data_IF_333866383559
#
_entry.id   IF_333866383559
#
_cell.length_a   1.000
_cell.length_b   1.000
_cell.length_c   1.000
_cell.angle_alpha   90.00
_cell.angle_beta   90.00
_cell.angle_gamma   90.00
#
_symmetry.space_group_name_H-M   'P 1'
#
loop_
_entity.id
_entity.type
_entity.pdbx_description
1 polymer ?
#
# COMPACT_ATOMS: atom_id res chain seq x y z
N UNK A 1 -2.99 -9.66 -11.85
CA UNK A 1 -3.68 -10.57 -10.74
C UNK A 1 -2.42 -10.97 -9.91
N UNK A 2 -1.62 -11.79 -10.30
CA UNK A 2 -0.09 -12.43 -9.70
C UNK A 2 -0.07 -11.34 -8.22
N UNK A 3 0.92 -10.59 -8.86
CA UNK A 3 1.03 -9.32 -7.60
C UNK A 3 0.27 -9.04 -6.45
N UNK A 4 -1.18 -8.66 -7.34
CA UNK A 4 -2.21 -8.04 -6.13
C UNK A 4 -2.70 -9.30 -5.54
N UNK A 5 -3.08 -10.63 -5.63
CA UNK A 5 -3.29 -11.52 -4.97
C UNK A 5 -2.03 -11.94 -3.65
N UNK A 6 -0.62 -11.94 -4.08
CA UNK A 6 0.21 -12.53 -3.03
C UNK A 6 0.52 -11.63 -2.29
N UNK A 7 0.92 -10.24 -3.05
CA UNK A 7 1.26 -9.03 -2.25
C UNK A 7 0.44 -8.41 -1.30
N UNK A 8 -1.07 -8.31 -1.70
CA UNK A 8 -1.83 -8.39 -0.63
C UNK A 8 -2.76 -9.21 -0.01
N UNK A 9 -2.32 -10.97 -0.06
CA UNK A 9 -2.79 -11.73 0.49
C UNK A 9 -4.46 -11.64 0.67
N UNK A 10 -4.61 -11.64 -1.07
CA UNK A 10 -6.16 -11.02 -0.85
C UNK A 10 -7.08 -12.32 -0.49
N UNK A 11 -8.15 -11.70 -0.46
CA UNK A 11 -9.33 -13.18 0.39
C UNK A 11 -10.61 -12.28 0.14
N UNK A 12 -11.47 -12.44 -1.35
CA UNK A 12 -12.34 -12.26 -2.05
C UNK A 12 -12.95 -12.01 -1.22
N UNK A 13 -13.91 -13.33 -0.84
CA UNK A 13 -14.84 -13.55 0.40
C UNK A 13 -14.99 -12.61 1.37
N UNK A 14 -13.77 -12.38 2.07
CA UNK A 14 -14.24 -11.39 2.85
C UNK A 14 -13.27 -9.91 3.12
N UNK A 15 -12.40 -9.45 2.28
CA UNK A 15 -11.48 -8.59 2.25
C UNK A 15 -11.95 -7.62 1.33
N UNK A 16 -11.87 -6.02 1.75
CA UNK A 16 -12.80 -4.86 1.21
C UNK A 16 -11.48 -4.18 0.79
N UNK A 17 -10.87 -4.15 -0.15
CA UNK A 17 -9.41 -3.41 -0.88
C UNK A 17 -9.50 -2.29 -1.01
N UNK A 18 -8.86 -1.19 -0.73
CA UNK A 18 -9.42 0.13 -1.17
C UNK A 18 -7.67 1.02 -1.25
N UNK A 19 -7.22 0.85 -2.72
CA UNK A 19 -6.46 1.66 -3.12
C UNK A 19 -6.77 3.03 -3.88
N UNK A 20 -6.40 4.28 -2.85
CA UNK A 20 -6.41 5.54 -3.24
C UNK A 20 -5.65 6.44 -4.21
N UNK A 21 -5.09 5.63 -5.24
CA UNK A 21 -4.44 5.90 -6.29
C UNK A 21 -5.33 6.70 -7.66
N UNK A 22 -5.04 7.74 -8.29
CA UNK A 22 -5.49 8.34 -9.30
C UNK A 22 -5.62 7.24 -10.59
N UNK A 23 -6.79 6.80 -11.19
CA UNK A 23 -6.89 6.09 -12.09
C UNK A 23 -6.02 6.64 -13.69
N UNK A 24 -5.71 7.61 -13.62
CA UNK A 24 -4.82 8.01 -14.24
C UNK A 24 -3.81 7.26 -14.32
N UNK A 25 -3.33 7.02 -13.25
CA UNK A 25 -1.90 6.22 -13.51
C UNK A 25 -1.51 5.14 -13.69
N UNK A 26 -0.61 4.51 -13.65
CA UNK A 26 -0.53 3.02 -13.75
C UNK A 26 -1.04 2.77 -12.83
N UNK A 27 -0.80 3.22 -11.54
CA UNK A 27 -1.04 2.08 -9.85
C UNK A 27 -2.69 2.39 -10.30
N UNK A 28 -3.15 2.75 -10.62
CA UNK A 28 -4.48 2.89 -10.99
C UNK A 28 -5.63 2.28 -11.67
N UNK A 29 -4.61 1.36 -13.39
CA UNK A 29 -4.45 0.29 -13.81
C UNK A 29 -4.57 -0.76 -13.17
N UNK A 30 -3.52 -0.52 -12.73
CA UNK A 30 -3.09 -2.05 -12.30
C UNK A 30 -3.61 -2.60 -11.06
N UNK A 31 -3.93 -1.45 -9.93
CA UNK A 31 -4.28 -2.18 -8.32
C UNK A 31 -5.73 -1.48 -8.28
N UNK A 32 -6.47 -0.87 -9.36
CA UNK A 32 -7.75 -0.39 -8.84
C UNK A 32 -8.67 -0.86 -9.92
N UNK A 33 -8.10 -1.36 -11.49
CA UNK A 33 -9.18 -1.83 -12.37
C UNK A 33 -8.66 -3.25 -12.42
N UNK A 34 -7.11 -3.74 -12.97
CA UNK A 34 -6.99 -5.07 -13.14
C UNK A 34 -7.09 -5.50 -12.53
N UNK A 35 -6.24 -5.52 -11.01
CA UNK A 35 -5.67 -6.20 -10.20
C UNK A 35 -6.47 -6.83 -9.23
N UNK A 36 -7.57 -5.79 -9.02
CA UNK A 36 -8.61 -6.59 -7.93
C UNK A 36 -9.75 -6.68 -8.57
N UNK A 37 -10.11 -6.30 -9.70
CA UNK A 37 -11.44 -7.07 -10.87
C UNK A 37 -11.07 -8.54 -11.20
N UNK A 38 -9.81 -9.12 -11.56
CA UNK A 38 -9.35 -10.34 -12.51
C UNK A 38 -9.22 -11.35 -10.73
N UNK A 39 -9.49 -10.90 -9.25
CA UNK A 39 -8.96 -11.78 -8.61
C UNK A 39 -10.45 -11.56 -7.82
N UNK A 40 -11.05 -11.22 -8.08
CA UNK A 40 -12.86 -10.99 -8.05
C UNK A 40 -12.60 -10.30 -6.23
N UNK A 41 -11.96 -9.09 -6.01
CA UNK A 41 -12.10 -8.58 -5.44
C UNK A 41 -12.93 -7.28 -5.08
N UNK A 42 -13.70 -7.17 -3.84
CA UNK A 42 -14.70 -6.28 -3.31
C UNK A 42 -13.81 -5.02 -3.44
N UNK A 43 -14.04 -3.77 -3.90
CA UNK A 43 -12.80 -2.46 -3.26
C UNK A 43 -14.20 -1.37 -3.25
N UNK A 44 -13.22 -0.12 -3.06
CA UNK A 44 -14.18 0.88 -2.44
C UNK A 44 -13.35 1.89 -3.91
N UNK A 45 -14.24 2.48 -4.57
CA UNK A 45 -13.89 3.16 -5.73
C UNK A 45 -14.73 4.44 -5.19
N UNK A 46 -13.03 5.63 -5.59
CA UNK A 46 -13.57 7.20 -4.53
C UNK A 46 -13.73 8.29 -5.45
N UNK A 47 -14.42 9.03 -5.96
CA UNK A 47 -14.44 10.10 -6.78
C UNK A 47 -14.49 11.08 -5.53
N UNK A 48 -13.27 12.15 -5.38
CA UNK A 48 -12.69 13.00 -4.61
C UNK A 48 -11.52 12.97 -4.08
N UNK A 49 -11.07 14.26 -3.24
CA UNK A 49 -10.15 14.37 -2.65
C UNK A 49 -9.94 13.93 -1.17
N UNK A 50 -8.96 13.98 -0.66
CA UNK A 50 -8.85 13.19 0.72
C UNK A 50 -9.07 13.81 1.71
N UNK A 51 -9.95 15.46 1.49
CA UNK A 51 -10.00 16.40 2.66
C UNK A 51 -11.26 16.96 2.70
N UNK A 52 -12.54 16.29 1.62
CA UNK A 52 -13.34 16.74 1.04
C UNK A 52 -14.37 15.99 1.12
N UNK A 53 -15.38 16.18 2.24
CA UNK A 53 -15.77 17.68 2.90
C UNK A 53 -15.05 17.70 4.19
N UNK A 54 -14.72 17.15 4.57
CA UNK A 54 -13.13 16.98 5.83
C UNK A 54 -12.36 16.46 5.97
N UNK A 55 -11.11 16.58 6.14
CA UNK A 55 -9.84 15.95 6.37
C UNK A 55 -10.10 14.28 6.94
N UNK A 56 -11.04 14.06 7.76
CA UNK A 56 -11.33 12.56 8.33
C UNK A 56 -12.09 11.66 7.20
N UNK A 57 -12.18 12.22 5.95
CA UNK A 57 -13.14 11.65 5.02
C UNK A 57 -12.88 10.17 4.66
N UNK A 58 -10.93 9.93 4.53
CA UNK A 58 -10.46 8.69 4.07
C UNK A 58 -11.04 7.45 5.17
N UNK A 59 -10.81 7.97 6.59
CA UNK A 59 -11.20 7.26 7.58
C UNK A 59 -12.07 7.05 8.36
N UNK A 60 -13.39 7.97 7.90
CA UNK A 60 -15.09 7.81 7.80
C UNK A 60 -15.29 6.50 6.73
N UNK A 61 -14.38 6.71 5.54
CA UNK A 61 -15.02 5.53 4.69
C UNK A 61 -14.38 4.41 4.93
N UNK A 62 -13.12 4.03 5.45
CA UNK A 62 -12.33 3.10 5.99
C UNK A 62 -14.05 2.02 7.25
N UNK A 63 -13.97 3.06 8.41
CA UNK A 63 -15.13 2.58 9.28
C UNK A 63 -15.94 2.28 8.40
N UNK A 64 -17.05 3.17 7.45
CA UNK A 64 -17.98 2.73 6.76
C UNK A 64 -18.16 1.49 5.46
N UNK A 65 -16.96 1.14 5.16
CA UNK A 65 -16.97 0.36 4.41
C UNK A 65 -16.36 -0.83 4.58
N UNK A 66 -15.96 -1.05 6.00
CA UNK A 66 -15.20 -2.19 6.65
C UNK A 66 -13.58 -2.36 5.92
N UNK A 67 -13.01 -1.76 5.31
CA UNK A 67 -11.95 -1.35 4.55
C UNK A 67 -10.85 -2.34 5.56
N UNK A 68 -10.73 -3.45 4.77
CA UNK A 68 -9.46 -4.50 5.33
C UNK A 68 -7.68 -4.59 4.77
N UNK A 69 -7.82 -3.60 3.48
CA UNK A 69 -6.60 -3.13 2.87
C UNK A 69 -6.56 -2.06 2.31
N UNK A 70 -5.63 -1.26 2.96
CA UNK A 70 -5.05 0.16 2.27
C UNK A 70 -4.34 0.38 1.33
N UNK A 71 -4.34 0.57 0.16
CA UNK A 71 -2.84 1.12 -0.55
C UNK A 71 -2.73 2.64 -0.96
N UNK A 72 -1.87 3.21 -0.72
CA UNK A 72 -1.54 4.73 -0.61
C UNK A 72 -0.55 5.36 -0.77
N UNK A 73 -0.45 6.22 -0.96
CA UNK A 73 1.19 6.93 -1.40
C UNK A 73 1.83 7.72 -0.15
N UNK A 74 3.20 7.61 0.05
CA UNK A 74 3.62 8.41 0.65
C UNK A 74 3.13 9.77 0.98
N UNK A 75 2.99 10.47 -0.23
CA UNK A 75 2.63 11.63 -0.13
C UNK A 75 1.39 11.90 0.81
N UNK A 76 0.48 11.39 0.49
CA UNK A 76 -1.18 11.28 1.18
C UNK A 76 -0.73 10.68 2.67
N UNK A 77 -0.17 9.72 2.99
CA UNK A 77 0.51 9.67 4.86
C UNK A 77 0.88 11.18 5.00
N UNK A 78 2.03 11.55 4.34
CA UNK A 78 2.62 12.80 5.05
C UNK A 78 1.73 13.71 5.31
N UNK A 79 0.66 13.93 4.67
CA UNK A 79 -0.49 14.67 4.09
C UNK A 79 -1.52 14.80 5.78
N UNK A 80 -1.75 13.41 6.03
CA UNK A 80 -2.44 13.57 7.30
C UNK A 80 -1.42 13.23 8.59
N UNK A 81 -0.32 12.61 8.43
CA UNK A 81 0.52 13.63 9.97
C UNK A 81 0.43 14.93 10.46
N UNK A 82 0.78 15.64 9.02
CA UNK A 82 0.51 16.93 8.98
C UNK A 82 -0.76 17.32 9.31
N UNK A 83 -2.13 16.36 9.59
CA UNK A 83 -3.55 17.38 9.61
C UNK A 83 -3.58 16.70 11.27
N UNK A 84 -2.65 16.00 12.01
CA UNK A 84 -3.01 15.01 12.90
C UNK A 84 -3.08 13.95 13.31
N UNK A 85 -3.39 13.74 14.20
CA UNK A 85 -3.23 11.84 14.67
C UNK A 85 -5.21 12.38 15.44
N UNK A 86 -5.71 13.33 15.57
CA UNK A 86 -6.58 13.18 16.09
C UNK A 86 -8.25 13.43 14.63
N UNK A 87 -7.49 13.78 13.65
CA UNK A 87 -8.83 12.91 12.42
C UNK A 87 -8.67 11.70 12.57
N UNK A 88 -7.90 10.77 12.28
CA UNK A 88 -7.91 8.87 12.19
C UNK A 88 -8.38 8.39 13.62
N UNK A 89 -8.07 9.24 14.53
CA UNK A 89 -8.61 8.65 15.91
C UNK A 89 -9.86 8.69 16.37
N UNK A 90 -10.80 9.58 15.63
CA UNK A 90 -12.30 9.80 15.80
C UNK A 90 -13.32 8.66 14.72
N UNK A 91 -12.25 7.63 14.08
CA UNK A 91 -12.70 6.86 13.64
C UNK A 91 -12.61 5.12 14.20
N UNK A 92 -13.21 4.12 14.17
CA UNK A 92 -12.69 2.98 13.90
C UNK A 92 -12.15 1.76 12.71
N UNK A 93 -10.72 2.55 12.78
CA UNK A 93 -10.20 1.34 11.77
C UNK A 93 -9.64 0.27 11.99
N UNK A 94 -10.33 -1.05 13.22
CA UNK A 94 -10.15 -1.99 13.21
C UNK A 94 -10.26 -3.16 12.41
N UNK A 95 -10.94 -2.71 11.26
CA UNK A 95 -10.64 -3.52 9.91
C UNK A 95 -9.94 -3.35 9.08
N UNK A 96 -9.50 -2.72 9.46
CA UNK A 96 -7.75 -2.89 8.49
C UNK A 96 -6.81 -4.09 9.46
N UNK A 97 -6.45 -4.99 8.21
CA UNK A 97 -5.40 -5.97 8.38
C UNK A 97 -4.47 -6.00 7.60
N UNK A 98 -4.33 -5.18 6.41
CA UNK A 98 -3.20 -4.66 5.81
C UNK A 98 -3.09 -3.11 5.55
N UNK A 99 -1.91 -2.67 5.49
CA UNK A 99 -1.12 -1.55 5.00
C UNK A 99 -0.51 -1.90 3.77
N UNK A 100 -0.28 -0.82 2.74
CA UNK A 100 0.45 -0.53 1.50
C UNK A 100 1.13 0.73 1.31
N UNK A 101 2.17 0.90 0.78
CA UNK A 101 2.40 2.19 0.21
C UNK A 101 3.61 2.31 -1.26
N UNK A 102 3.29 3.13 -1.80
CA UNK A 102 2.81 2.54 -3.61
C UNK A 102 3.39 4.60 -3.98
N UNK A 103 4.56 4.21 -4.78
CA UNK A 103 4.72 5.37 -6.05
C UNK A 103 5.79 6.61 -5.94
N UNK A 104 6.08 6.02 -4.72
CA UNK A 104 7.58 6.66 -4.49
C UNK A 104 8.00 5.80 -2.48
N UNK A 105 9.88 6.21 -2.66
CA UNK A 105 9.91 5.83 -1.11
C UNK A 105 9.43 6.35 -0.15
N UNK A 106 8.83 5.54 0.91
CA UNK A 106 8.32 6.33 2.34
C UNK A 106 9.49 5.71 3.31
N UNK A 107 9.39 7.13 3.72
CA UNK A 107 11.12 7.75 4.87
C UNK A 107 10.69 6.97 6.15
N UNK A 108 11.44 6.38 6.89
CA UNK A 108 11.28 5.78 8.20
C UNK A 108 10.14 6.32 9.13
N UNK A 109 10.17 7.41 9.36
CA UNK A 109 8.98 8.46 10.34
C UNK A 109 7.63 7.90 9.93
N UNK A 110 7.05 8.06 8.50
CA UNK A 110 6.01 7.95 8.00
C UNK A 110 5.49 6.58 7.56
N UNK A 111 6.67 5.78 7.68
CA UNK A 111 5.97 4.25 7.94
C UNK A 111 5.62 3.98 9.06
N UNK A 112 6.59 4.41 10.59
CA UNK A 112 5.98 4.26 11.59
C UNK A 112 5.31 4.93 12.09
N UNK A 113 4.38 5.78 11.30
CA UNK A 113 3.24 6.40 11.71
C UNK A 113 2.17 6.05 11.46
N UNK A 114 2.86 5.57 9.87
CA UNK A 114 1.18 4.71 9.40
C UNK A 114 0.94 3.38 10.06
N UNK A 115 1.78 2.52 10.06
CA UNK A 115 1.78 1.26 11.06
C UNK A 115 1.40 1.63 12.52
N UNK A 116 1.83 2.72 13.50
CA UNK A 116 1.27 2.89 14.73
C UNK A 116 -0.23 3.45 14.64
N UNK A 117 -0.46 4.59 14.12
CA UNK A 117 -1.55 5.47 13.94
C UNK A 117 -3.08 4.82 13.13
N UNK A 118 -2.83 4.21 11.69
CA UNK A 118 -3.41 3.91 10.73
C UNK A 118 -3.64 2.34 11.28
N UNK A 119 -2.35 1.83 11.45
CA UNK A 119 -2.21 0.49 11.65
C UNK A 119 -3.00 -0.11 12.87
N UNK A 120 -2.48 0.65 13.93
CA UNK A 120 -2.92 -0.04 15.02
C UNK A 120 -1.33 -0.70 15.55
N UNK A 121 -0.55 -0.89 15.11
CA UNK A 121 0.38 -1.40 15.50
C UNK A 121 0.53 -3.16 15.52
N UNK A 122 -1.04 -3.45 15.06
CA UNK A 122 -1.38 -4.96 14.32
C UNK A 122 -1.05 -5.05 12.56
N UNK A 123 -1.34 -3.87 11.95
CA UNK A 123 -0.95 -4.02 10.59
C UNK A 123 0.17 -4.26 9.70
N UNK A 124 0.94 -5.68 9.24
CA UNK A 124 1.60 -5.24 8.65
C UNK A 124 1.50 -4.16 7.35
N UNK A 125 3.18 -3.79 6.79
CA UNK A 125 3.06 -2.85 6.08
C UNK A 125 4.02 -3.56 4.79
N UNK A 126 3.21 -3.94 3.50
CA UNK A 126 3.95 -3.62 2.25
C UNK A 126 4.55 -2.62 1.51
N UNK A 127 5.29 -2.39 2.05
CA UNK A 127 6.28 -1.23 1.27
C UNK A 127 6.80 -1.65 -0.46
N UNK A 128 5.70 -1.27 -1.28
CA UNK A 128 6.05 -1.87 -3.33
C UNK A 128 6.83 -0.75 -3.78
N UNK A 129 7.88 -1.70 -4.64
CA UNK A 129 8.51 -1.42 -5.75
C UNK A 129 8.19 -1.57 -6.69
N UNK A 130 8.10 -0.76 -7.54
CA UNK A 130 7.93 -1.09 -9.32
C UNK A 130 7.71 0.30 -10.01
N UNK A 131 7.49 0.25 -11.08
CA UNK A 131 7.65 1.40 -12.28
C UNK A 131 6.18 1.09 -13.22
N UNK A 132 6.07 1.57 -14.21
CA UNK A 132 4.98 1.54 -15.28
C UNK A 132 5.24 0.91 -16.37
N UNK A 133 6.43 0.93 -16.16
CA UNK A 133 7.55 -0.27 -17.62
C UNK A 133 7.34 -2.16 -17.46
N UNK A 134 7.38 -2.10 -15.36
CA UNK A 134 7.08 -3.31 -14.88
C UNK A 134 5.80 -3.84 -15.17
N UNK A 135 4.83 -2.57 -14.87
CA UNK A 135 3.38 -3.01 -15.51
C UNK A 135 2.60 -3.72 -13.87
N UNK A 136 3.81 -4.28 -12.80
CA UNK A 136 3.14 -4.59 -11.33
C UNK A 136 4.31 -4.77 -10.49
N UNK A 137 3.80 -4.96 -9.33
CA UNK A 137 4.98 -4.66 -8.02
C UNK A 137 6.20 -5.94 -8.52
N UNK A 138 7.35 -5.44 -8.28
CA UNK A 138 8.85 -6.45 -8.71
C UNK A 138 9.45 -6.44 -7.27
N UNK A 139 9.44 -6.17 -6.20
CA UNK A 139 9.88 -5.76 -5.17
C UNK A 139 9.16 -5.69 -4.11
N UNK A 140 8.73 -5.98 -2.95
CA UNK A 140 7.36 -6.35 -1.64
C UNK A 140 7.97 -7.01 -0.72
N UNK A 141 7.93 -7.21 0.44
CA UNK A 141 7.73 -7.59 1.38
C UNK A 141 6.44 -8.41 1.60
N UNK A 142 6.03 -9.74 1.66
CA UNK A 142 4.99 -10.17 1.77
C UNK A 142 4.28 -10.86 3.00
N UNK A 143 3.13 -10.71 3.32
CA UNK A 143 2.49 -10.63 4.85
C UNK A 143 2.43 -11.98 5.49
N UNK A 144 3.17 -11.79 6.81
CA UNK A 144 3.61 -13.18 7.46
C UNK A 144 4.25 -13.86 7.17
N UNK A 145 5.25 -13.62 6.37
CA UNK A 145 6.82 -14.19 5.52
C UNK A 145 8.03 -13.65 5.50
N UNK A 146 7.76 -12.38 5.65
CA UNK A 146 9.25 -11.24 5.28
C UNK A 146 9.01 -10.79 5.80
N UNK A 147 9.73 -10.31 7.50
CA UNK A 147 10.28 -9.08 8.08
C UNK A 147 10.32 -8.02 7.14
N UNK A 148 9.59 -6.87 8.18
CA UNK A 148 9.72 -5.66 7.81
C UNK A 148 10.84 -4.66 8.56
N UNK A 149 11.41 -3.65 7.33
CA UNK A 149 12.36 -2.36 7.76
C UNK A 149 11.54 -1.10 7.09
N UNK A 150 11.28 -0.47 8.29
CA UNK A 150 10.99 0.65 7.71
C UNK A 150 11.67 1.54 6.99
N UNK A 151 11.07 1.88 5.61
CA UNK A 151 11.72 2.61 4.28
C UNK A 151 12.54 1.69 3.67
N UNK A 152 11.83 0.03 3.64
CA UNK A 152 12.45 -0.70 2.53
C UNK A 152 11.11 -1.94 1.48
N UNK A 153 11.86 -1.47 0.55
CA UNK A 153 10.52 -2.77 -0.06
C UNK A 153 11.31 -4.35 -0.19
N UNK A 154 12.03 -4.28 1.10
CA UNK A 154 12.99 -5.58 1.30
C UNK A 154 13.53 -6.34 -0.10
N UNK A 155 12.98 -7.68 -0.78
CA UNK A 155 13.41 -8.14 -1.49
C UNK A 155 12.54 -8.55 -2.66
N UNK A 156 12.84 -8.97 -3.48
CA UNK A 156 11.91 -9.78 -5.28
C UNK A 156 11.13 -10.33 -4.55
N UNK A 157 9.66 -10.12 -4.92
CA UNK A 157 8.70 -10.96 -4.99
C UNK A 157 9.08 -12.76 -5.77
N UNK A 158 8.59 -13.62 -5.37
CA UNK A 158 8.60 -15.00 -6.36
C UNK A 158 8.55 -14.84 -7.79
N UNK A 159 9.52 -15.37 -8.58
CA UNK A 159 9.65 -15.08 -10.25
C UNK A 159 10.08 -13.78 -10.65
N UNK A 160 10.42 -12.79 -10.16
CA UNK A 160 11.38 -11.93 -10.25
C UNK A 160 12.98 -12.22 -9.68
N UNK A 161 14.02 -11.77 -10.74
CA UNK A 161 15.24 -11.56 -10.22
C UNK A 161 15.66 -10.11 -9.97
N UNK A 162 16.58 -9.62 -9.08
CA UNK A 162 16.54 -8.30 -8.73
C UNK A 162 18.35 -8.51 -8.66
N UNK A 163 18.88 -7.64 -8.77
CA UNK A 163 20.49 -7.60 -8.68
C UNK A 163 20.81 -6.06 -9.00
N UNK A 164 21.44 -5.52 -7.86
CA UNK A 164 22.28 -4.57 -7.68
C UNK A 164 23.29 -4.22 -8.57
N UNK A 165 23.80 -3.52 -9.10
CA UNK A 165 24.95 -3.09 -10.49
C UNK A 165 25.84 -1.85 -10.10
N UNK A 166 27.07 -2.33 -10.49
CA UNK A 166 27.45 -0.80 -10.56
C UNK A 166 27.42 -0.26 -11.89
N UNK A 167 28.39 0.84 -12.52
CA UNK A 167 28.33 1.89 -13.69
C UNK A 167 28.27 1.07 -15.05
N UNK A 168 29.22 0.15 -14.85
CA UNK A 168 29.49 -1.25 -16.04
C UNK A 168 28.53 -2.03 -15.58
N UNK A 169 27.26 -2.25 -15.47
CA UNK A 169 26.17 -3.33 -15.55
C UNK A 169 26.88 -4.64 -14.57
N UNK A 170 27.50 -4.65 -13.81
CA UNK A 170 28.50 -5.53 -13.23
C UNK A 170 28.08 -5.86 -11.86
N UNK A 171 27.24 -6.86 -11.78
CA UNK A 171 26.52 -7.71 -9.96
C UNK A 171 27.66 -7.10 -9.20
N UNK A 172 27.54 -6.03 -8.12
CA UNK A 172 28.00 -5.77 -6.59
C UNK A 172 27.91 -6.99 -5.66
N UNK A 173 29.22 -7.05 -4.62
CA UNK A 173 28.95 -8.36 -3.56
C UNK A 173 27.69 -7.69 -2.67
N UNK A 174 27.09 -8.59 -1.98
CA UNK A 174 26.63 -8.57 -0.90
C UNK A 174 26.80 -8.05 0.14
N UNK A 175 26.72 -6.40 0.49
CA UNK A 175 26.83 -5.34 1.39
C UNK A 175 26.90 -6.06 2.81
#
# INVERSE_FOLDING_TARGET
AYTHRIVFDIKPETDVYWCTADVGWITGHSYIVYGPLINGATQVMYEGTPDTPHKGRIFELIEKYGVTILYTAPTLIRTWMKWGDEFPNKFNLSSLRLLGSVGEPINPEAWMWYREVIGGNRCPIVDTWWQTETGGIMISPLPGVTATKPGSAMTAIPGISAVVVDDNANPVAKG
#
